data_IF_505225425120
#
_entry.id   IF_505225425120
#
_cell.length_a   1.000
_cell.length_b   1.000
_cell.length_c   1.000
_cell.angle_alpha   90.00
_cell.angle_beta   90.00
_cell.angle_gamma   90.00
#
_symmetry.space_group_name_H-M   'P 1'
#
loop_
_entity.id
_entity.type
_entity.pdbx_description
1 polymer ?
#
# COMPACT_ATOMS: atom_id res chain seq x y z
N UNK A 1 4.73 39.68 3.08
CA UNK A 1 3.43 38.70 2.15
C UNK A 1 3.06 38.30 3.74
N UNK A 2 1.60 38.87 3.88
CA UNK A 2 0.39 38.27 5.26
C UNK A 2 0.40 36.91 4.61
N UNK A 3 0.35 36.10 5.52
CA UNK A 3 0.19 34.61 5.58
C UNK A 3 -0.81 34.19 5.58
N UNK A 4 -1.74 33.70 4.70
CA UNK A 4 -3.04 33.38 4.78
C UNK A 4 -3.57 32.84 5.99
N UNK A 5 -4.85 33.24 6.58
CA UNK A 5 -5.17 32.90 7.78
C UNK A 5 -5.56 31.10 7.71
N UNK A 6 -5.81 30.91 6.93
CA UNK A 6 -6.31 29.57 6.43
C UNK A 6 -5.66 28.56 6.56
N UNK A 7 -4.35 29.02 6.08
CA UNK A 7 -3.01 28.04 6.70
C UNK A 7 -2.47 27.74 7.90
N UNK A 8 -2.70 28.52 8.88
CA UNK A 8 -2.53 28.60 10.10
C UNK A 8 -3.17 27.22 10.82
N UNK A 9 -4.26 27.67 10.56
CA UNK A 9 -5.24 26.66 10.87
C UNK A 9 -5.57 25.33 10.29
N UNK A 10 -4.74 25.02 8.78
CA UNK A 10 -4.61 23.65 8.18
C UNK A 10 -2.97 22.97 9.28
N UNK A 11 -1.76 24.05 9.89
CA UNK A 11 -1.12 23.63 10.33
C UNK A 11 -1.67 22.61 11.62
N UNK A 12 -2.28 23.45 12.37
CA UNK A 12 -2.30 23.03 13.82
C UNK A 12 -3.61 22.15 13.85
N UNK A 13 -4.43 21.99 12.54
CA UNK A 13 -5.06 20.76 11.94
C UNK A 13 -4.21 19.34 11.86
N UNK A 14 -3.25 19.71 11.46
CA UNK A 14 -2.28 18.77 10.81
C UNK A 14 -1.19 18.03 11.87
N UNK A 15 -0.59 19.45 13.12
CA UNK A 15 -0.05 19.12 14.10
C UNK A 15 -0.88 18.19 14.84
N UNK A 16 -2.12 18.64 15.14
CA UNK A 16 -2.74 17.50 16.00
C UNK A 16 -3.29 15.68 15.62
N UNK A 17 -3.17 16.32 13.80
CA UNK A 17 -3.47 14.57 13.15
C UNK A 17 -2.24 13.62 13.97
N UNK A 18 -0.60 14.61 13.21
CA UNK A 18 0.47 14.07 13.91
C UNK A 18 0.94 13.06 15.26
N UNK A 19 0.59 14.42 16.23
CA UNK A 19 1.37 14.04 17.34
C UNK A 19 -0.03 13.98 18.67
N UNK A 20 -1.10 13.87 18.32
CA UNK A 20 -2.37 14.06 19.13
C UNK A 20 -3.03 12.22 18.98
N UNK A 21 -3.56 12.09 17.66
CA UNK A 21 -4.16 11.13 17.02
C UNK A 21 -2.78 10.19 16.62
N UNK A 22 -1.60 10.30 16.88
CA UNK A 22 -0.56 9.25 16.02
C UNK A 22 -0.64 9.33 14.50
N UNK A 23 -1.35 9.88 13.27
CA UNK A 23 -1.48 9.21 12.36
C UNK A 23 -0.42 9.07 11.70
N UNK A 24 -0.20 8.16 10.98
CA UNK A 24 0.87 8.04 9.89
C UNK A 24 1.00 9.14 8.72
N UNK A 25 2.11 9.50 8.60
CA UNK A 25 3.30 10.64 8.37
C UNK A 25 2.22 10.40 6.57
N UNK A 26 1.83 9.82 5.52
CA UNK A 26 1.20 9.14 4.78
C UNK A 26 -0.49 10.08 4.94
N UNK A 27 -1.20 9.32 6.15
CA UNK A 27 -2.14 9.90 6.44
C UNK A 27 -2.29 11.64 6.37
N UNK A 28 -1.39 12.17 7.20
CA UNK A 28 -0.98 13.52 7.16
C UNK A 28 -0.84 14.42 5.80
N UNK A 29 -0.10 13.75 5.07
CA UNK A 29 0.12 14.46 3.80
C UNK A 29 -1.11 14.40 3.00
N UNK A 30 -2.09 13.37 2.81
CA UNK A 30 -3.64 13.14 2.51
C UNK A 30 -4.17 14.23 3.23
N UNK A 31 -4.42 14.53 4.06
CA UNK A 31 -5.66 15.33 5.12
C UNK A 31 -4.89 17.07 4.06
N UNK A 32 -3.48 17.02 4.58
CA UNK A 32 -3.10 18.19 3.87
C UNK A 32 -3.22 18.25 2.49
N UNK A 33 -3.21 17.62 1.66
CA UNK A 33 -3.44 17.82 -0.05
C UNK A 33 -5.12 17.77 -0.39
N UNK A 34 -5.56 17.66 0.49
CA UNK A 34 -7.22 17.39 0.55
C UNK A 34 -7.93 19.04 0.96
N UNK A 35 -7.16 19.70 2.24
CA UNK A 35 -7.56 20.83 2.63
C UNK A 35 -7.23 21.98 1.84
N UNK A 36 -5.85 21.86 0.70
CA UNK A 36 -5.38 22.59 0.14
C UNK A 36 -6.21 22.38 -1.19
N UNK A 37 -6.40 21.76 -1.64
CA UNK A 37 -7.48 21.20 -2.34
C UNK A 37 -9.25 22.35 -2.73
N UNK A 38 -9.11 22.23 -0.92
CA UNK A 38 -10.65 22.87 -0.30
C UNK A 38 -10.42 24.41 -0.92
N UNK A 39 -8.65 25.08 -0.36
CA UNK A 39 -8.63 26.49 -0.67
C UNK A 39 -8.49 26.68 -2.00
N UNK A 40 -7.67 25.87 -2.82
CA UNK A 40 -7.59 26.10 -4.57
C UNK A 40 -8.87 26.80 -4.55
N UNK A 41 -9.75 25.54 -4.84
CA UNK A 41 -11.05 25.73 -5.08
C UNK A 41 -11.85 26.84 -4.95
N UNK A 42 -11.88 27.55 -3.58
CA UNK A 42 -12.58 28.67 -2.87
C UNK A 42 -11.58 29.52 -2.81
N UNK A 43 -10.62 30.62 -3.59
CA UNK A 43 -9.63 31.40 -2.91
C UNK A 43 -10.35 32.69 -2.53
N UNK A 44 -9.53 33.03 -1.94
CA UNK A 44 -9.94 33.94 -0.77
C UNK A 44 -11.43 34.20 -0.01
N UNK A 45 -12.04 32.59 0.19
CA UNK A 45 -13.16 32.82 0.59
C UNK A 45 -12.93 32.44 2.02
N UNK A 46 -13.86 33.04 2.65
CA UNK A 46 -13.80 32.94 4.54
C UNK A 46 -14.04 31.38 5.01
N UNK A 47 -13.69 30.77 5.58
CA UNK A 47 -14.58 29.13 6.08
C UNK A 47 -15.34 28.93 6.01
N UNK A 48 -15.72 29.82 7.44
CA UNK A 48 -16.77 29.96 8.38
C UNK A 48 -18.48 30.31 7.21
N UNK A 49 -18.15 30.85 6.29
CA UNK A 49 -19.02 30.92 5.21
C UNK A 49 -18.90 30.15 3.65
N UNK A 50 -18.79 29.08 4.02
CA UNK A 50 -18.50 27.97 3.20
C UNK A 50 -19.67 27.68 3.88
N UNK A 51 -20.80 27.28 2.56
CA UNK A 51 -21.90 26.68 2.69
C UNK A 51 -21.95 25.31 1.96
N UNK A 52 -23.04 24.01 2.41
CA UNK A 52 -23.11 23.46 1.55
C UNK A 52 -23.29 23.58 -0.21
N UNK A 53 -24.00 24.13 -0.42
CA UNK A 53 -24.15 24.66 -1.88
C UNK A 53 -22.74 24.85 -2.60
N UNK A 54 -22.08 25.91 -1.95
CA UNK A 54 -20.59 25.84 -2.46
C UNK A 54 -19.65 24.90 -2.60
N UNK A 55 -20.20 24.20 -1.96
CA UNK A 55 -18.97 23.13 -1.51
C UNK A 55 -19.76 22.04 -2.92
N UNK A 56 -20.92 21.69 -2.91
CA UNK A 56 -21.31 20.78 -4.12
C UNK A 56 -21.20 21.59 -5.49
N UNK A 57 -20.90 22.72 -5.63
CA UNK A 57 -20.38 23.33 -7.10
C UNK A 57 -19.28 22.75 -7.31
N UNK A 58 -18.09 23.07 -5.77
CA UNK A 58 -16.65 22.64 -5.76
C UNK A 58 -16.44 21.32 -6.28
N UNK A 59 -17.47 20.54 -5.99
CA UNK A 59 -17.50 19.03 -6.29
C UNK A 59 -17.57 19.06 -8.16
N UNK A 60 -18.79 19.48 -8.18
CA UNK A 60 -18.89 19.52 -9.56
C UNK A 60 -17.86 19.34 -10.67
N UNK A 61 -17.04 20.98 -10.04
CA UNK A 61 -16.12 21.62 -11.05
C UNK A 61 -14.85 20.25 -11.09
N UNK A 62 -14.51 19.85 -9.45
CA UNK A 62 -13.78 18.58 -9.66
C UNK A 62 -13.40 17.73 -10.43
N UNK A 63 -15.01 17.23 -10.70
CA UNK A 63 -15.54 16.04 -11.70
C UNK A 63 -15.34 16.28 -12.99
N UNK A 64 -15.60 17.49 -13.30
CA UNK A 64 -16.10 18.22 -14.84
C UNK A 64 -14.27 18.14 -15.40
N UNK A 65 -13.37 18.36 -14.22
CA UNK A 65 -11.84 18.57 -14.73
C UNK A 65 -11.49 17.17 -14.91
N UNK A 66 -12.16 16.22 -14.87
CA UNK A 66 -11.70 14.81 -14.83
C UNK A 66 -11.39 13.84 -13.75
N UNK A 67 -11.91 14.48 -12.52
CA UNK A 67 -11.25 13.70 -11.37
C UNK A 67 -12.05 12.66 -10.82
N UNK A 68 -11.56 11.43 -10.61
CA UNK A 68 -12.85 10.40 -10.68
C UNK A 68 -13.37 10.21 -9.26
N UNK A 69 -14.58 10.12 -9.31
CA UNK A 69 -15.63 10.22 -8.11
C UNK A 69 -14.56 9.30 -6.74
N UNK A 70 -14.17 8.30 -6.51
CA UNK A 70 -13.08 7.79 -5.60
C UNK A 70 -12.23 8.67 -4.71
N UNK A 71 -11.17 9.41 -6.30
CA UNK A 71 -10.72 10.57 -5.53
C UNK A 71 -11.61 11.58 -4.63
N UNK A 72 -12.38 11.60 -5.16
CA UNK A 72 -13.64 13.07 -4.87
C UNK A 72 -13.78 12.69 -3.53
N UNK A 73 -14.58 11.66 -3.50
CA UNK A 73 -14.78 11.30 -2.10
C UNK A 73 -13.57 11.40 -0.98
N UNK A 74 -12.61 10.32 -1.16
CA UNK A 74 -11.18 10.76 -0.10
C UNK A 74 -10.94 12.04 -0.34
N UNK A 75 -11.09 13.59 -1.16
CA UNK A 75 -10.90 14.51 -0.84
C UNK A 75 -12.07 15.26 -0.45
N UNK A 76 -13.62 14.76 -0.25
CA UNK A 76 -14.88 15.22 0.92
C UNK A 76 -14.28 14.71 2.23
N UNK A 77 -13.82 13.55 2.75
CA UNK A 77 -13.37 13.26 3.71
C UNK A 77 -12.61 13.87 4.14
N UNK A 78 -11.47 13.92 4.26
CA UNK A 78 -10.62 14.92 4.12
C UNK A 78 -10.94 16.53 4.31
N UNK A 79 -12.09 17.01 4.20
CA UNK A 79 -12.80 18.35 4.21
C UNK A 79 -13.33 18.23 5.89
N UNK A 80 -14.21 16.94 5.57
CA UNK A 80 -15.68 16.75 6.39
C UNK A 80 -14.36 16.58 8.03
N UNK A 81 -12.80 15.89 7.63
CA UNK A 81 -12.20 15.61 9.22
C UNK A 81 -11.74 17.54 9.29
N UNK A 82 -11.82 18.17 8.81
CA UNK A 82 -11.13 19.63 8.82
C UNK A 82 -12.14 20.04 9.33
N UNK A 83 -13.41 20.21 8.93
CA UNK A 83 -14.54 21.10 9.19
C UNK A 83 -14.82 20.71 10.71
N UNK A 84 -14.73 19.14 11.02
CA UNK A 84 -14.90 18.61 12.23
C UNK A 84 -14.48 19.51 13.05
N UNK A 85 -13.00 19.32 12.90
CA UNK A 85 -11.89 19.87 14.29
C UNK A 85 -12.33 21.29 13.93
N UNK A 86 -12.26 21.99 12.88
CA UNK A 86 -13.23 23.46 13.26
C UNK A 86 -14.17 23.70 14.08
N UNK A 87 -14.64 23.02 13.88
CA UNK A 87 -16.11 23.32 14.93
C UNK A 87 -15.70 22.90 16.03
N UNK A 88 -15.22 21.85 16.48
CA UNK A 88 -14.64 20.99 17.65
C UNK A 88 -14.25 22.13 18.55
N UNK A 89 -12.76 23.34 17.91
CA UNK A 89 -11.57 23.40 18.38
C UNK A 89 -11.76 24.98 17.90
N UNK A 90 -12.32 25.53 17.44
CA UNK A 90 -12.04 26.95 16.75
C UNK A 90 -13.91 27.72 16.83
N UNK A 91 -14.81 27.08 17.24
CA UNK A 91 -15.92 27.71 17.74
C UNK A 91 -16.80 28.00 16.02
N UNK A 92 -16.42 27.07 14.56
CA UNK A 92 -17.12 27.19 13.97
C UNK A 92 -18.74 26.64 14.30
N UNK A 93 -20.04 27.33 13.64
CA UNK A 93 -21.15 26.69 14.45
C UNK A 93 -21.38 25.29 13.48
N UNK A 94 -21.09 25.07 12.45
CA UNK A 94 -21.30 23.55 12.05
C UNK A 94 -20.48 23.14 10.72
N UNK A 95 -20.61 22.13 10.33
CA UNK A 95 -19.17 21.09 9.26
C UNK A 95 -20.44 21.30 7.79
N UNK A 96 -20.08 22.18 7.08
CA UNK A 96 -20.36 22.60 5.97
C UNK A 96 -20.80 21.17 5.17
N UNK A 97 -19.14 20.12 5.18
CA UNK A 97 -19.74 18.98 4.46
C UNK A 97 -20.38 17.54 5.17
N UNK A 98 -21.88 18.09 6.14
CA UNK A 98 -22.73 16.97 6.31
C UNK A 98 -23.25 16.74 4.87
N UNK A 99 -23.62 15.80 4.89
CA UNK A 99 -24.61 14.72 3.62
C UNK A 99 -23.96 15.46 2.15
N UNK A 100 -22.51 15.86 2.06
CA UNK A 100 -21.53 15.93 0.91
C UNK A 100 -21.29 14.82 0.36
N UNK A 101 -22.06 14.40 -0.62
CA UNK A 101 -21.36 12.99 -1.53
C UNK A 101 -20.52 13.22 -3.06
N UNK A 102 -19.89 12.63 -2.98
CA UNK A 102 -18.90 12.14 -4.15
C UNK A 102 -19.91 11.97 -5.23
N UNK A 103 -19.60 12.11 -6.61
CA UNK A 103 -20.12 11.78 -7.58
C UNK A 103 -20.07 9.80 -8.10
N UNK A 104 -20.79 9.08 -8.03
CA UNK A 104 -20.92 7.67 -8.50
C UNK A 104 -19.37 7.50 -9.06
N UNK A 105 -18.93 6.26 -8.62
CA UNK A 105 -17.36 5.81 -9.79
C UNK A 105 -17.88 4.42 -10.41
N UNK A 106 -17.61 3.85 -11.37
CA UNK A 106 -17.68 2.31 -11.53
C UNK A 106 -16.82 1.71 -10.50
N UNK A 107 -18.09 0.72 -9.61
CA UNK A 107 -16.88 -0.37 -9.29
C UNK A 107 -16.04 -1.64 -10.07
N UNK A 108 -14.87 -1.15 -10.49
CA UNK A 108 -13.76 -1.87 -11.15
C UNK A 108 -14.29 -3.56 -10.19
N UNK A 109 -14.50 -4.01 -10.57
CA UNK A 109 -13.56 -5.34 -9.38
C UNK A 109 -12.37 -5.30 -9.55
N UNK A 110 -11.71 -5.83 -8.42
CA UNK A 110 -10.20 -5.83 -8.36
C UNK A 110 -9.88 -7.18 -9.49
N UNK A 111 -9.68 -6.80 -10.20
CA UNK A 111 -8.82 -7.98 -11.19
C UNK A 111 -7.47 -8.62 -10.57
N UNK A 112 -7.87 -10.04 -10.15
CA UNK A 112 -6.46 -10.90 -9.77
C UNK A 112 -5.98 -10.87 -11.20
N UNK A 113 -4.07 -11.16 -11.25
CA UNK A 113 -3.75 -11.55 -12.80
C UNK A 113 -4.22 -13.07 -12.58
N UNK A 114 -4.27 -13.91 -13.41
CA UNK A 114 -4.66 -15.31 -13.55
C UNK A 114 -3.45 -15.93 -13.69
N UNK A 115 -3.36 -17.52 -13.08
CA UNK A 115 -2.39 -17.59 -12.63
C UNK A 115 -1.06 -17.94 -13.51
N UNK A 116 -1.60 -17.69 -14.97
CA UNK A 116 -0.71 -17.78 -16.32
C UNK A 116 -0.19 -16.23 -16.53
N UNK A 117 -0.75 -15.62 -15.98
CA UNK A 117 -0.41 -14.33 -16.13
C UNK A 117 0.73 -13.71 -15.39
N UNK A 118 0.44 -14.15 -13.95
CA UNK A 118 1.12 -14.62 -13.16
C UNK A 118 2.94 -14.98 -13.22
N UNK A 119 2.47 -16.21 -13.40
CA UNK A 119 3.70 -17.16 -14.31
C UNK A 119 3.98 -16.10 -15.01
N UNK A 120 3.74 -15.73 -16.42
CA UNK A 120 4.42 -14.92 -17.27
C UNK A 120 5.09 -13.58 -17.01
N UNK A 121 4.20 -12.90 -15.60
CA UNK A 121 5.25 -12.34 -14.97
C UNK A 121 6.63 -12.24 -14.22
N UNK A 122 6.49 -13.31 -13.47
CA UNK A 122 7.65 -13.61 -12.38
C UNK A 122 8.80 -14.55 -13.19
N UNK A 123 8.33 -15.35 -13.89
CA UNK A 123 9.24 -16.64 -14.93
C UNK A 123 10.57 -15.68 -16.14
N UNK A 124 9.95 -13.93 -15.98
CA UNK A 124 10.49 -13.14 -17.01
C UNK A 124 11.87 -13.55 -16.69
N UNK A 125 12.81 -13.10 -17.64
CA UNK A 125 14.58 -13.28 -17.65
C UNK A 125 14.71 -12.07 -17.05
N UNK A 126 15.56 -11.82 -16.33
CA UNK A 126 16.25 -11.05 -15.57
C UNK A 126 17.58 -10.34 -16.05
N UNK A 127 18.10 -9.99 -17.15
CA UNK A 127 19.08 -9.46 -17.62
C UNK A 127 20.46 -8.23 -16.54
N UNK A 128 20.00 -8.03 -16.15
CA UNK A 128 20.31 -6.49 -15.24
C UNK A 128 20.51 -6.87 -13.69
N UNK A 129 21.19 -6.42 -12.99
CA UNK A 129 21.10 -6.64 -11.66
C UNK A 129 19.80 -5.46 -11.21
N UNK A 130 19.49 -4.14 -11.71
CA UNK A 130 18.09 -4.09 -10.62
C UNK A 130 17.19 -4.62 -11.75
N UNK A 131 16.91 -5.63 -12.83
CA UNK A 131 16.03 -6.24 -12.85
C UNK A 131 15.81 -7.54 -12.33
N UNK A 132 17.46 -8.06 -11.59
CA UNK A 132 17.41 -9.62 -10.64
C UNK A 132 16.43 -8.88 -9.28
N UNK A 133 16.40 -7.75 -8.77
CA UNK A 133 16.52 -6.99 -7.65
C UNK A 133 14.84 -6.63 -7.86
N UNK A 134 13.99 -6.09 -8.67
CA UNK A 134 12.68 -6.46 -9.18
C UNK A 134 12.10 -7.56 -9.38
N UNK A 135 12.89 -8.78 -9.65
CA UNK A 135 11.83 -9.86 -9.75
C UNK A 135 12.19 -10.28 -8.53
N UNK A 136 12.98 -10.42 -7.48
CA UNK A 136 13.36 -10.79 -6.16
C UNK A 136 11.98 -9.94 -5.28
N UNK A 137 11.78 -9.02 -5.82
CA UNK A 137 10.62 -8.01 -5.03
C UNK A 137 9.32 -8.53 -5.29
N UNK A 138 9.22 -8.72 -7.14
CA UNK A 138 8.10 -9.21 -7.09
C UNK A 138 7.31 -10.57 -7.15
N UNK A 139 8.43 -11.85 -6.52
CA UNK A 139 8.00 -12.94 -6.43
C UNK A 139 8.20 -13.07 -4.39
N UNK A 140 8.19 -11.87 -4.08
CA UNK A 140 8.55 -12.20 -2.76
C UNK A 140 7.09 -11.69 -2.68
N UNK A 141 6.91 -10.45 -2.80
CA UNK A 141 5.42 -9.67 -2.61
C UNK A 141 4.20 -10.92 -3.39
N UNK A 142 3.96 -11.33 -4.27
CA UNK A 142 3.68 -12.58 -4.68
C UNK A 142 3.24 -13.76 -4.03
N UNK A 143 4.43 -14.34 -3.40
CA UNK A 143 4.90 -15.23 -2.45
C UNK A 143 3.98 -14.76 -1.30
N UNK A 144 4.42 -14.09 -0.61
CA UNK A 144 4.07 -14.00 0.72
C UNK A 144 2.83 -12.40 1.09
N UNK A 145 2.45 -12.00 -0.10
CA UNK A 145 1.11 -11.21 0.40
C UNK A 145 1.24 -10.07 0.62
N UNK A 146 2.95 -9.67 0.66
CA UNK A 146 3.38 -8.33 1.48
C UNK A 146 2.59 -7.40 0.91
N UNK A 147 2.49 -6.52 2.30
CA UNK A 147 1.78 -5.13 1.54
C UNK A 147 3.36 -4.11 0.51
N UNK A 148 3.34 -3.18 -0.14
CA UNK A 148 4.34 -2.23 -0.31
C UNK A 148 5.28 -1.97 0.73
N UNK A 149 4.93 -1.43 1.45
CA UNK A 149 5.73 -0.62 3.02
C UNK A 149 6.32 -1.83 3.12
N UNK A 150 5.05 -3.49 3.95
CA UNK A 150 5.97 -3.90 4.37
C UNK A 150 6.88 -4.73 3.42
N UNK A 151 7.06 -5.11 2.23
CA UNK A 151 8.43 -5.07 1.22
C UNK A 151 9.39 -4.20 1.19
N UNK A 152 9.33 -2.85 1.26
CA UNK A 152 9.65 -1.84 1.49
C UNK A 152 10.68 -1.75 2.93
N UNK A 153 10.11 -2.35 3.93
CA UNK A 153 10.39 -1.97 5.14
C UNK A 153 11.41 -3.22 5.80
N UNK A 154 12.02 -4.04 4.96
CA UNK A 154 12.79 -5.08 5.30
C UNK A 154 14.01 -5.00 5.01
N UNK A 155 15.05 -5.39 5.69
CA UNK A 155 16.43 -5.26 5.89
C UNK A 155 16.92 -6.55 5.43
N UNK A 156 18.53 -6.72 4.99
CA UNK A 156 19.26 -7.36 4.94
C UNK A 156 19.08 -8.72 5.92
N UNK A 157 19.19 -8.64 7.16
CA UNK A 157 18.72 -8.81 8.63
C UNK A 157 17.52 -10.26 8.66
N UNK A 158 16.49 -9.66 7.78
CA UNK A 158 15.48 -10.11 7.36
C UNK A 158 15.54 -11.64 6.48
N UNK A 159 16.89 -11.69 5.77
CA UNK A 159 16.88 -12.31 4.69
C UNK A 159 17.20 -13.86 5.46
N UNK A 160 17.67 -13.98 6.82
CA UNK A 160 18.06 -15.37 7.52
C UNK A 160 16.60 -16.55 7.21
N UNK A 161 15.81 -15.16 7.94
CA UNK A 161 14.37 -15.76 8.04
C UNK A 161 13.83 -16.26 6.60
N UNK A 162 13.94 -15.61 5.78
CA UNK A 162 13.17 -15.88 4.26
C UNK A 162 14.31 -17.27 3.87
N UNK A 163 15.63 -17.00 3.90
CA UNK A 163 16.70 -18.33 3.06
C UNK A 163 16.24 -19.69 3.81
N UNK A 164 16.66 -19.61 5.07
CA UNK A 164 16.51 -20.53 5.87
C UNK A 164 15.47 -21.26 6.51
N UNK A 165 14.17 -20.64 7.23
CA UNK A 165 13.38 -21.39 7.89
C UNK A 165 11.98 -20.68 6.51
N UNK A 166 12.16 -20.38 5.36
CA UNK A 166 10.95 -20.17 4.59
C UNK A 166 10.38 -19.09 4.99
N UNK A 167 10.17 -18.13 5.82
CA UNK A 167 9.45 -17.37 6.67
C UNK A 167 9.66 -15.98 6.66
N UNK A 168 8.60 -14.98 6.95
CA UNK A 168 8.89 -13.46 6.69
C UNK A 168 8.73 -12.83 7.84
N UNK A 169 8.98 -12.09 9.10
CA UNK A 169 8.36 -11.38 10.00
C UNK A 169 7.97 -10.13 9.24
N UNK A 170 6.48 -9.28 9.45
CA UNK A 170 6.28 -8.35 9.28
C UNK A 170 5.62 -7.23 10.18
N UNK A 171 5.88 -5.70 10.15
CA UNK A 171 5.31 -5.36 10.90
C UNK A 171 4.07 -4.70 10.32
N UNK A 172 2.61 -4.82 10.45
CA UNK A 172 1.64 -4.00 9.81
C UNK A 172 1.17 -2.73 10.45
N UNK A 173 -0.36 -2.21 10.17
CA UNK A 173 -0.92 -1.25 10.93
C UNK A 173 -1.12 -1.63 11.94
N UNK A 174 -0.70 -0.51 13.41
CA UNK A 174 -0.57 -0.51 14.40
C UNK A 174 0.34 -1.49 15.09
N UNK A 175 1.38 -1.60 14.64
CA UNK A 175 2.38 -1.72 14.97
C UNK A 175 2.68 -3.56 15.38
N UNK A 176 1.68 -4.30 14.70
CA UNK A 176 0.95 -5.56 14.86
C UNK A 176 1.93 -6.51 14.16
N UNK A 177 2.80 -7.25 14.34
CA UNK A 177 3.58 -7.97 13.82
C UNK A 177 2.53 -9.44 13.31
N UNK A 178 3.62 -10.32 12.05
CA UNK A 178 3.00 -11.48 11.99
C UNK A 178 4.02 -11.72 10.43
N UNK A 179 4.06 -12.97 11.06
CA UNK A 179 5.00 -14.11 10.54
C UNK A 179 3.79 -14.54 8.94
N UNK A 180 4.97 -14.48 7.83
CA UNK A 180 4.02 -15.51 6.49
C UNK A 180 5.29 -16.35 6.07
N UNK A 181 4.74 -17.52 5.54
CA UNK A 181 5.69 -18.23 4.84
C UNK A 181 6.24 -17.70 3.02
N UNK A 182 7.20 -18.30 3.03
CA UNK A 182 7.68 -17.26 1.93
C UNK A 182 8.41 -18.82 1.07
N UNK A 183 7.77 -19.15 -0.32
CA UNK A 183 7.83 -20.34 -1.46
C UNK A 183 9.41 -20.45 -1.86
N UNK A 184 10.16 -21.19 -1.96
CA UNK A 184 10.98 -21.96 -3.11
C UNK A 184 11.58 -21.03 -3.99
N UNK A 185 10.47 -20.46 -4.94
CA UNK A 185 10.42 -19.78 -5.87
C UNK A 185 11.26 -18.20 -5.49
N UNK A 186 10.32 -17.62 -4.34
CA UNK A 186 10.90 -16.16 -3.61
C UNK A 186 12.30 -16.34 -3.26
N UNK A 187 12.37 -17.01 -2.53
CA UNK A 187 13.90 -17.81 -2.06
C UNK A 187 14.81 -17.59 -2.84
N UNK A 188 14.49 -18.43 -3.92
CA UNK A 188 15.97 -18.82 -4.83
C UNK A 188 16.10 -17.09 -5.53
N UNK A 189 15.00 -16.27 -5.95
CA UNK A 189 14.61 -15.27 -6.27
C UNK A 189 15.47 -13.80 -4.85
N UNK A 190 15.41 -14.28 -3.82
CA UNK A 190 15.66 -13.06 -2.91
C UNK A 190 17.73 -13.65 -2.74
N UNK A 191 18.01 -15.14 -3.03
CA UNK A 191 19.75 -15.43 -3.00
C UNK A 191 20.42 -14.75 -4.01
N UNK A 192 19.40 -14.70 -5.57
CA UNK A 192 20.02 -14.69 -6.48
C UNK A 192 19.99 -12.89 -6.53
N UNK A 193 19.51 -12.00 -5.53
CA UNK A 193 19.61 -10.63 -5.44
C UNK A 193 20.43 -10.64 -4.49
N UNK A 194 20.43 -11.08 -3.88
CA UNK A 194 21.93 -10.88 -2.62
C UNK A 194 22.99 -11.42 -3.10
N UNK A 195 22.93 -12.38 -3.73
CA UNK A 195 24.44 -12.36 -4.68
C UNK A 195 25.44 -10.91 -5.09
N UNK A 196 24.08 -10.09 -6.24
CA UNK A 196 24.65 -9.09 -6.74
C UNK A 196 24.30 -7.86 -6.11
N UNK A 197 23.98 -7.99 -4.93
CA UNK A 197 23.37 -6.60 -4.20
C UNK A 197 24.21 -5.66 -4.06
N UNK A 198 25.65 -6.05 -3.90
CA UNK A 198 26.80 -4.98 -3.62
C UNK A 198 27.09 -4.20 -4.38
N UNK A 199 26.86 -4.50 -5.98
CA UNK A 199 26.64 -3.54 -6.93
C UNK A 199 26.14 -2.43 -7.21
N UNK A 200 24.40 -2.43 -6.48
CA UNK A 200 24.04 -1.39 -6.36
C UNK A 200 24.05 -0.36 -5.09
N UNK A 201 24.17 -1.07 -3.90
CA UNK A 201 23.94 -1.12 -2.37
C UNK A 201 25.20 0.25 -2.13
N UNK A 202 25.05 1.31 -1.11
CA UNK A 202 25.87 1.72 -0.72
C UNK A 202 26.85 1.17 0.48
N UNK A 203 27.86 1.32 1.16
CA UNK A 203 28.49 0.71 2.12
C UNK A 203 27.34 0.68 3.08
N UNK A 204 27.00 -0.19 3.71
CA UNK A 204 26.32 0.35 5.51
C UNK A 204 25.07 0.05 5.14
N UNK A 205 24.57 0.13 4.26
CA UNK A 205 23.02 -0.16 3.85
C UNK A 205 22.46 -0.97 4.44
N UNK A 206 21.52 -0.97 5.09
CA UNK A 206 21.09 -2.09 6.03
C UNK A 206 19.19 -2.59 4.94
N UNK A 207 18.89 -1.89 4.43
CA UNK A 207 17.67 -2.37 3.24
C UNK A 207 17.89 -3.28 2.29
N UNK A 208 17.21 -4.65 2.88
CA UNK A 208 17.04 -5.35 1.41
C UNK A 208 17.18 -5.31 0.21
N UNK A 209 16.22 -4.21 -0.26
CA UNK A 209 16.10 -3.84 -1.68
C UNK A 209 16.95 -2.04 -1.66
N UNK A 210 17.71 -2.05 -2.83
CA UNK A 210 17.84 -0.39 -2.88
C UNK A 210 17.82 -0.19 -4.21
N UNK A 211 17.82 1.07 -4.33
CA UNK A 211 17.43 2.16 -5.51
C UNK A 211 18.62 2.20 -6.23
N UNK A 212 18.14 2.63 -7.39
CA UNK A 212 19.10 3.00 -8.02
C UNK A 212 20.83 4.08 -7.79
N UNK A 213 20.26 4.75 -6.54
CA UNK A 213 21.25 5.88 -5.94
C UNK A 213 21.84 4.90 -4.72
N UNK A 214 21.73 3.65 -4.46
CA UNK A 214 22.25 2.83 -3.09
C UNK A 214 21.39 3.14 -1.97
N UNK A 215 20.37 3.23 -1.57
CA UNK A 215 19.65 3.68 -0.32
C UNK A 215 18.48 2.83 -0.68
N UNK A 216 17.77 2.45 0.41
CA UNK A 216 16.51 2.05 0.21
C UNK A 216 15.39 2.51 -1.04
N UNK A 217 14.97 1.49 -1.30
CA UNK A 217 14.54 1.78 -2.67
C UNK A 217 13.02 1.97 -1.92
N UNK A 218 12.67 3.50 -3.29
CA UNK A 218 11.01 4.20 -2.41
C UNK A 218 9.99 3.46 -3.49
N UNK A 219 9.00 4.08 -2.68
CA UNK A 219 7.48 3.12 -3.39
C UNK A 219 7.17 3.49 -4.81
N UNK A 220 7.40 4.47 -5.14
CA UNK A 220 7.66 5.22 -6.94
C UNK A 220 8.13 4.20 -7.79
N UNK A 221 9.04 4.05 -7.25
CA UNK A 221 10.47 2.98 -7.96
C UNK A 221 9.99 1.75 -8.16
N UNK A 222 9.54 1.26 -7.18
CA UNK A 222 8.51 -0.28 -7.54
C UNK A 222 7.72 -0.14 -8.40
N UNK A 223 7.27 1.02 -8.02
CA UNK A 223 5.35 0.97 -9.06
C UNK A 223 6.00 0.76 -10.47
N UNK A 224 7.03 1.71 -10.86
CA UNK A 224 7.23 2.38 -12.01
C UNK A 224 8.11 0.87 -12.70
N UNK A 225 9.08 0.14 -11.93
CA UNK A 225 9.23 -1.49 -12.30
C UNK A 225 8.11 -2.06 -12.79
N UNK A 226 7.78 -2.22 -11.76
CA UNK A 226 6.49 -2.99 -11.58
C UNK A 226 5.74 -3.21 -13.33
N UNK A 227 5.34 -1.60 -13.86
CA UNK A 227 4.48 -1.60 -15.06
C UNK A 227 5.31 -1.64 -15.76
N UNK A 228 7.37 -0.79 -15.86
CA UNK A 228 7.50 -1.12 -16.81
C UNK A 228 7.97 -2.53 -17.37
N UNK A 229 7.88 -3.71 -16.04
CA UNK A 229 7.84 -5.14 -16.18
C UNK A 229 7.10 -5.55 -17.05
N UNK A 230 5.80 -5.44 -16.85
CA UNK A 230 4.62 -5.97 -17.20
C UNK A 230 4.01 -5.18 -18.54
N UNK A 231 4.40 -4.13 -19.03
CA UNK A 231 4.76 -3.64 -20.39
C UNK A 231 5.53 -4.41 -21.14
N UNK A 232 6.79 -4.29 -20.64
CA UNK A 232 8.07 -5.40 -21.59
C UNK A 232 7.23 -6.63 -22.14
N UNK A 233 6.33 -7.09 -21.11
CA UNK A 233 5.82 -8.50 -21.69
C UNK A 233 4.72 -8.88 -22.00
N UNK A 234 3.87 -7.50 -22.53
CA UNK A 234 3.11 -7.16 -23.52
C UNK A 234 1.65 -7.52 -22.67
N UNK A 235 1.58 -7.64 -21.20
CA UNK A 235 0.15 -8.00 -20.39
C UNK A 235 -0.80 -7.09 -20.65
N UNK A 236 -1.64 -7.45 -20.92
CA UNK A 236 -2.95 -6.97 -21.01
C UNK A 236 -3.59 -5.66 -20.07
N UNK A 237 -2.97 -5.61 -19.12
CA UNK A 237 -3.81 -4.90 -18.17
C UNK A 237 -2.30 -4.23 -16.94
N UNK A 238 -2.59 -3.02 -16.62
CA UNK A 238 -1.94 -2.00 -15.60
C UNK A 238 -1.38 -2.64 -14.73
N UNK A 239 -0.59 -3.66 -14.18
CA UNK A 239 0.26 -4.12 -13.26
C UNK A 239 0.74 -2.78 -11.85
N UNK A 240 0.14 -3.03 -11.02
CA UNK A 240 0.80 -3.21 -9.86
C UNK A 240 0.75 -3.74 -8.26
N UNK A 241 1.30 -3.15 -7.48
CA UNK A 241 1.36 -4.27 -6.40
C UNK A 241 0.54 -4.55 -5.52
N UNK A 242 -0.58 -3.45 -5.16
CA UNK A 242 -1.71 -4.61 -4.78
C UNK A 242 -2.04 -5.88 -5.79
N UNK A 243 -1.79 -5.89 -6.49
CA UNK A 243 -2.13 -7.13 -7.68
C UNK A 243 -1.95 -7.89 -7.39
N UNK A 244 -0.09 -7.81 -6.86
CA UNK A 244 0.17 -9.10 -6.57
C UNK A 244 -0.31 -9.67 -4.92
N UNK A 245 -0.58 -8.71 -4.52
CA UNK A 245 -0.83 -9.00 -3.06
C UNK A 245 -2.36 -9.87 -3.09
N UNK A 246 -3.32 -9.12 -4.15
CA UNK A 246 -4.46 -9.49 -4.39
C UNK A 246 -4.28 -11.26 -5.16
N UNK A 247 -3.74 -11.49 -5.90
CA UNK A 247 -3.72 -12.48 -6.63
C UNK A 247 -2.87 -13.57 -5.92
N UNK A 248 -2.01 -13.28 -4.97
CA UNK A 248 -2.09 -14.24 -3.95
C UNK A 248 -2.79 -14.43 -3.31
N UNK A 249 -4.03 -13.53 -2.83
CA UNK A 249 -5.26 -13.90 -2.01
C UNK A 249 -6.09 -14.67 -1.89
N UNK A 250 -6.27 -14.68 -3.83
CA UNK A 250 -7.62 -14.90 -4.45
C UNK A 250 -6.47 -16.73 -4.92
N UNK A 251 -5.74 -16.88 -5.30
CA UNK A 251 -5.03 -18.13 -5.43
C UNK A 251 -5.06 -19.34 -4.27
N UNK A 252 -4.47 -18.38 -3.52
CA UNK A 252 -4.58 -19.29 -2.00
C UNK A 252 -5.93 -19.55 -1.74
N UNK A 253 -6.94 -18.63 -1.76
CA UNK A 253 -8.22 -19.14 -1.30
C UNK A 253 -8.54 -19.98 -2.20
N UNK A 254 -8.25 -19.88 -3.45
CA UNK A 254 -9.11 -20.75 -4.33
C UNK A 254 -8.68 -22.34 -4.44
N UNK A 255 -7.14 -22.25 -3.88
CA UNK A 255 -7.05 -23.71 -4.13
C UNK A 255 -7.08 -23.80 -2.95
N UNK A 256 -6.85 -23.53 -1.25
CA UNK A 256 -6.91 -24.42 -0.27
C UNK A 256 -8.98 -24.36 0.17
N UNK A 257 -9.02 -23.63 -0.14
CA UNK A 257 -10.77 -23.15 0.82
C UNK A 257 -10.67 -22.32 1.93
N UNK A 258 -9.69 -22.11 2.35
CA UNK A 258 -9.66 -21.59 3.53
C UNK A 258 -9.66 -20.13 3.67
N UNK A 259 -10.57 -19.55 4.13
CA UNK A 259 -10.17 -17.50 4.12
C UNK A 259 -9.91 -17.45 5.38
N UNK A 260 -10.05 -17.74 6.09
CA UNK A 260 -9.29 -17.78 7.98
C UNK A 260 -7.90 -17.92 7.65
N UNK A 261 -7.46 -18.60 6.95
CA UNK A 261 -5.69 -18.87 6.90
C UNK A 261 -5.43 -17.87 6.68
N UNK A 262 -6.10 -17.30 4.74
CA UNK A 262 -5.79 -16.21 3.72
C UNK A 262 -6.02 -15.04 4.71
N UNK A 263 -7.07 -14.82 5.67
CA UNK A 263 -7.00 -13.36 6.11
C UNK A 263 -6.05 -13.17 7.12
N UNK A 264 -5.51 -14.22 7.66
CA UNK A 264 -4.49 -13.85 8.95
C UNK A 264 -2.91 -14.24 8.10
N UNK A 265 -2.99 -14.19 7.13
CA UNK A 265 -1.84 -13.88 6.05
C UNK A 265 -1.80 -12.85 5.73
N UNK A 266 -2.75 -12.57 5.20
CA UNK A 266 -2.90 -11.15 5.08
C UNK A 266 -3.28 -9.99 6.15
N UNK A 267 -3.09 -10.66 7.45
CA UNK A 267 -3.10 -9.35 8.51
C UNK A 267 -4.54 -8.76 8.48
N UNK A 268 -5.49 -8.85 8.54
CA UNK A 268 -7.00 -7.96 8.15
C UNK A 268 -7.11 -8.04 9.35
N UNK A 269 -7.41 -6.69 9.95
CA UNK A 269 -8.09 -6.43 11.45
C UNK A 269 -9.19 -6.19 11.50
N UNK A 270 -9.95 -7.23 10.78
CA UNK A 270 -11.61 -7.11 11.08
C UNK A 270 -11.61 -8.65 11.17
N UNK A 271 -11.51 -9.26 12.35
CA UNK A 271 -12.60 -10.33 13.28
C UNK A 271 -11.52 -9.73 14.60
N UNK A 272 -12.71 -9.96 15.74
CA UNK A 272 -11.83 -9.05 17.08
C UNK A 272 -11.45 -10.70 17.40
N UNK A 273 -10.00 -10.59 17.97
CA UNK A 273 -9.52 -10.85 18.93
C UNK A 273 -7.76 -11.14 19.16
N UNK A 274 -7.09 -10.62 19.84
CA UNK A 274 -5.57 -10.52 20.04
C UNK A 274 -5.18 -12.25 19.95
N UNK A 275 -5.30 -12.83 19.12
CA UNK A 275 -4.06 -13.98 19.54
C UNK A 275 -3.08 -13.84 19.30
N UNK A 276 -1.88 -13.99 20.15
CA UNK A 276 -0.60 -14.60 20.65
C UNK A 276 -0.57 -15.41 19.47
N UNK A 277 0.27 -15.06 18.26
CA UNK A 277 0.44 -16.69 17.05
C UNK A 277 1.29 -17.16 17.87
N UNK A 278 0.99 -18.92 17.92
CA UNK A 278 1.84 -19.66 19.12
C UNK A 278 2.61 -19.98 17.62
N UNK A 279 3.67 -21.14 17.61
CA UNK A 279 4.37 -21.99 16.66
C UNK A 279 3.58 -23.19 16.04
N UNK A 280 2.83 -23.37 16.57
CA UNK A 280 1.20 -24.34 16.10
C UNK A 280 0.65 -23.53 14.66
N UNK A 281 -0.22 -21.97 15.01
CA UNK A 281 -0.71 -21.20 14.09
C UNK A 281 0.21 -21.12 12.47
N UNK A 282 1.58 -20.70 12.98
CA UNK A 282 2.43 -20.82 11.74
C UNK A 282 2.35 -22.32 11.14
N UNK A 283 2.90 -23.44 11.39
CA UNK A 283 2.64 -24.19 11.21
C UNK A 283 1.14 -25.20 9.90
N UNK A 284 0.20 -24.30 10.59
CA UNK A 284 -0.93 -24.36 10.03
C UNK A 284 -1.41 -23.83 8.74
N UNK A 285 -0.53 -22.38 9.03
CA UNK A 285 -1.25 -21.65 7.84
C UNK A 285 0.51 -21.72 6.74
N UNK A 286 1.43 -22.64 7.11
CA UNK A 286 2.63 -23.03 6.55
C UNK A 286 1.86 -24.14 5.06
N UNK A 287 1.38 -25.11 5.64
CA UNK A 287 0.45 -26.33 5.25
C UNK A 287 -0.31 -25.89 3.98
N UNK A 288 -1.35 -24.89 5.00
CA UNK A 288 -2.24 -24.50 4.16
C UNK A 288 -1.54 -23.68 2.57
N UNK A 289 -0.75 -22.48 2.70
CA UNK A 289 0.40 -22.45 2.16
C UNK A 289 1.34 -23.22 0.68
N UNK A 290 1.87 -24.50 1.53
CA UNK A 290 2.25 -25.21 0.70
C UNK A 290 1.32 -26.01 -0.40
N UNK A 291 0.16 -26.10 0.48
CA UNK A 291 -1.03 -27.09 -0.29
C UNK A 291 -1.97 -26.32 -1.49
N UNK A 292 -1.78 -25.28 -1.71
CA UNK A 292 -2.69 -24.25 -2.24
C UNK A 292 -1.79 -22.63 -3.39
N UNK A 293 -0.30 -22.88 -2.71
CA UNK A 293 0.74 -21.31 -3.51
C UNK A 293 0.90 -22.09 -4.24
N UNK A 294 0.51 -21.73 -5.94
CA UNK A 294 1.32 -22.29 -7.01
C UNK A 294 2.40 -22.15 -7.21
N UNK A 295 3.55 -21.43 -6.10
CA UNK A 295 4.89 -21.27 -6.22
C UNK A 295 5.61 -21.51 -5.04
N UNK A 296 4.80 -22.53 -4.11
CA UNK A 296 5.07 -22.67 -2.87
C UNK A 296 6.52 -23.85 -3.12
N UNK A 297 6.26 -24.86 -3.58
CA UNK A 297 7.32 -25.71 -4.18
C UNK A 297 7.96 -25.87 -5.72
N UNK A 298 9.67 -26.20 -5.53
CA UNK A 298 9.83 -26.35 -7.13
C UNK A 298 8.87 -27.57 -7.62
N UNK A 299 9.05 -27.15 -8.73
CA UNK A 299 8.77 -28.25 -9.75
C UNK A 299 9.65 -29.21 -10.23
N UNK A 300 9.69 -30.19 -9.80
CA UNK A 300 11.05 -31.70 -10.43
C UNK A 300 11.59 -30.91 -11.69
#
# INVERSE_FOLDING_TARGET
MTRDPRESLLEEFLDRLEHQRRLSAGTVRNYRRAVEQLFASNPGARLDKLDPQRLRRTVAQLHSRGMSGRTIAYIISGWRGFFAWLVKHRGFAHNPCVGLRAPKSPRGLPKALSPDLMARLLDAHAGTTAQTRDKAMFELSYSSGLRLAELLSLDVADAEGILRQGEVTVTGKGAKRRTVPVGSRARSAVEAWLATRAELANPGEPALFVGARGGRIGASSVRYALSRWALRLGLPQHVHPHMLRHSFATHVLQSSGDLRAVQEMLGHSSIATTQVYTHLDFQHLAKAYDAAHPRAKRKP
#
